data_IF_695113049381
#
_entry.id   IF_695113049381
#
_cell.length_a   1.000
_cell.length_b   1.000
_cell.length_c   1.000
_cell.angle_alpha   90.00
_cell.angle_beta   90.00
_cell.angle_gamma   90.00
#
_symmetry.space_group_name_H-M   'P 1'
#
loop_
_entity.id
_entity.type
_entity.pdbx_description
1 polymer ?
#
# COMPACT_ATOMS: atom_id res chain seq x y z
N UNK A 1 -7.16 -16.05 -1.50
CA UNK A 1 -7.90 -15.10 -0.74
C UNK A 1 -7.36 -13.69 -1.51
N UNK A 2 -8.44 -12.74 -1.67
CA UNK A 2 -8.81 -11.48 -2.16
C UNK A 2 -8.22 -10.69 -1.61
N UNK A 3 -7.11 -9.77 -2.03
CA UNK A 3 -7.20 -8.52 -1.03
C UNK A 3 -8.55 -7.77 -1.25
N UNK A 4 -8.84 -6.68 -0.89
CA UNK A 4 -9.70 -5.84 -0.50
C UNK A 4 -9.29 -4.26 -1.16
N UNK A 5 -9.49 -4.23 -2.49
CA UNK A 5 -8.73 -2.96 -3.79
C UNK A 5 -9.82 -2.78 -4.51
N UNK A 6 -10.15 -1.50 -4.30
CA UNK A 6 -10.94 -0.38 -4.88
C UNK A 6 -9.39 0.90 -5.81
N UNK A 7 -9.25 0.40 -7.09
CA UNK A 7 -8.07 1.45 -7.97
C UNK A 7 -9.04 2.75 -8.10
N UNK A 8 -10.56 3.05 -8.20
CA UNK A 8 -11.01 4.19 -8.73
C UNK A 8 -11.01 4.61 -7.19
N UNK A 9 -11.40 4.59 -6.28
CA UNK A 9 -11.42 5.38 -4.97
C UNK A 9 -9.81 5.48 -4.46
N UNK A 10 -8.67 4.73 -4.94
CA UNK A 10 -7.24 4.55 -4.70
C UNK A 10 -7.27 3.63 -2.68
N UNK A 11 -8.18 2.81 -2.48
CA UNK A 11 -8.27 1.91 -1.13
C UNK A 11 -7.81 0.80 -1.17
N UNK A 12 -7.30 0.03 -0.20
CA UNK A 12 -6.78 -0.81 0.17
C UNK A 12 -7.15 -1.55 1.61
N UNK A 13 -8.08 -2.59 1.92
CA UNK A 13 -8.69 -2.74 2.50
C UNK A 13 -9.29 -1.79 3.55
N UNK A 14 -9.90 -0.67 2.83
CA UNK A 14 -10.56 0.30 3.14
C UNK A 14 -9.68 1.77 3.74
N UNK A 15 -8.11 1.16 3.65
CA UNK A 15 -7.09 2.59 3.48
C UNK A 15 -7.19 3.59 2.65
N UNK A 16 -7.77 4.95 2.28
CA UNK A 16 -7.18 5.80 1.27
C UNK A 16 -5.85 6.17 0.98
N UNK A 17 -5.59 6.33 -0.55
CA UNK A 17 -4.27 6.98 -0.51
C UNK A 17 -4.39 8.10 -1.37
N UNK A 18 -3.46 9.13 -1.54
CA UNK A 18 -3.95 10.64 -1.69
C UNK A 18 -2.99 11.00 -3.08
N UNK A 19 -2.58 9.85 -3.68
CA UNK A 19 -1.91 9.65 -5.41
C UNK A 19 -2.02 8.44 -5.54
N UNK A 20 -1.88 7.90 -6.71
CA UNK A 20 -1.73 6.70 -7.31
C UNK A 20 -0.09 6.04 -7.36
N UNK A 21 0.35 6.36 -7.40
CA UNK A 21 1.82 6.04 -6.95
C UNK A 21 2.45 5.62 -5.75
N UNK A 22 1.68 6.37 -4.48
CA UNK A 22 1.92 5.28 -3.31
C UNK A 22 1.30 4.31 -3.16
N UNK A 23 -0.43 4.69 -3.48
CA UNK A 23 -1.04 3.15 -4.33
C UNK A 23 -0.86 2.13 -4.15
N UNK A 24 -0.45 2.05 -5.68
CA UNK A 24 0.61 1.20 -6.45
C UNK A 24 1.54 0.62 -6.16
N UNK A 25 2.76 1.38 -5.28
CA UNK A 25 3.58 0.78 -4.56
C UNK A 25 3.24 -0.17 -3.53
N UNK A 26 1.99 0.27 -2.44
CA UNK A 26 1.58 -0.15 -1.28
C UNK A 26 0.65 -1.47 -1.76
N UNK A 27 -0.10 -1.56 -3.31
CA UNK A 27 -0.98 -2.60 -3.14
C UNK A 27 0.12 -3.29 -4.00
N UNK A 28 1.29 -3.50 -4.27
CA UNK A 28 2.36 -4.47 -5.48
C UNK A 28 2.94 -4.96 -4.09
N UNK A 29 3.36 -4.10 -2.69
CA UNK A 29 4.40 -4.87 -2.16
C UNK A 29 3.36 -5.90 -1.26
N UNK A 30 2.13 -5.32 -0.93
CA UNK A 30 1.14 -6.11 -0.42
C UNK A 30 0.65 -7.63 -0.83
N UNK A 31 0.41 -7.48 -2.28
CA UNK A 31 -0.05 -8.32 -2.93
C UNK A 31 1.01 -9.38 -3.55
N UNK A 32 2.36 -9.26 -3.68
CA UNK A 32 3.87 -9.91 -3.51
C UNK A 32 3.54 -10.41 -2.40
N UNK A 33 3.90 -10.38 -0.85
CA UNK A 33 3.46 -10.86 0.59
C UNK A 33 2.63 -11.96 0.22
N UNK A 34 1.42 -11.43 0.07
CA UNK A 34 0.29 -12.95 -0.24
C UNK A 34 0.81 -13.99 -0.60
N UNK A 35 1.54 -13.64 -1.56
CA UNK A 35 1.85 -15.17 -2.43
C UNK A 35 3.04 -15.85 -1.63
N UNK A 36 3.41 -15.22 -0.34
CA UNK A 36 5.06 -16.01 0.53
C UNK A 36 3.81 -16.23 1.82
N UNK A 37 2.30 -16.69 1.59
CA UNK A 37 1.00 -16.82 2.29
C UNK A 37 1.08 -16.08 3.56
N UNK A 38 1.27 -14.30 3.82
CA UNK A 38 1.43 -13.71 4.51
C UNK A 38 -0.29 -12.98 4.26
N UNK A 39 -0.79 -13.16 5.27
CA UNK A 39 -2.78 -12.14 5.70
C UNK A 39 -2.29 -10.59 6.13
N UNK A 40 -2.73 -10.03 4.87
CA UNK A 40 -2.60 -8.74 5.53
C UNK A 40 -3.27 -8.17 6.45
N UNK A 41 -3.06 -7.48 7.34
CA UNK A 41 -4.52 -6.37 7.97
C UNK A 41 -4.11 -5.27 7.63
N UNK A 42 -5.35 -4.26 8.03
CA UNK A 42 -5.60 -2.83 7.82
C UNK A 42 -4.11 -2.21 8.48
N UNK A 43 -3.80 -2.60 9.81
CA UNK A 43 -2.32 -1.85 10.41
C UNK A 43 -1.24 -2.53 9.17
N UNK A 44 -1.08 -3.39 8.56
CA UNK A 44 -0.26 -3.57 7.72
C UNK A 44 -0.18 -3.01 7.01
N UNK A 45 -1.62 -2.45 5.87
CA UNK A 45 -1.37 -1.64 5.30
C UNK A 45 -0.67 0.15 5.43
N UNK A 46 -1.89 0.23 6.87
CA UNK A 46 -1.15 1.56 7.10
C UNK A 46 0.23 2.01 7.48
N UNK A 47 0.73 1.07 8.02
CA UNK A 47 2.38 0.76 8.08
C UNK A 47 3.28 0.86 6.72
N UNK A 48 2.29 0.13 5.70
CA UNK A 48 3.30 -0.19 4.01
C UNK A 48 3.20 1.87 4.14
N UNK A 49 1.60 2.19 3.77
CA UNK A 49 1.25 3.31 3.26
C UNK A 49 2.46 4.39 3.86
N UNK A 50 2.74 4.19 5.35
CA UNK A 50 3.37 5.69 6.19
C UNK A 50 5.35 4.86 5.25
N UNK A 51 5.55 4.14 5.72
CA UNK A 51 6.56 3.94 5.02
C UNK A 51 7.14 4.67 3.43
N UNK A 52 5.86 4.28 2.37
CA UNK A 52 5.86 4.89 0.93
C UNK A 52 5.97 5.98 0.90
N UNK A 53 5.07 6.71 1.58
CA UNK A 53 5.00 8.24 1.67
C UNK A 53 6.53 8.94 2.76
N UNK A 54 6.89 8.22 3.12
CA UNK A 54 8.06 8.76 4.39
C UNK A 54 9.16 8.33 3.18
N UNK A 55 9.14 7.69 2.50
CA UNK A 55 10.46 6.95 1.41
C UNK A 55 10.45 7.86 0.11
N UNK A 56 9.10 7.58 -0.09
CA UNK A 56 9.27 8.97 -1.36
C UNK A 56 9.92 10.52 -0.95
N UNK A 57 8.93 10.68 0.19
CA UNK A 57 9.66 12.12 0.73
C UNK A 57 11.72 12.22 0.55
N UNK A 58 11.96 11.35 1.51
CA UNK A 58 13.53 11.09 1.88
C UNK A 58 13.89 11.19 0.20
N UNK A 59 13.52 10.70 -0.81
CA UNK A 59 14.28 10.08 -2.50
C UNK A 59 13.79 11.92 -2.93
N UNK A 60 13.03 12.63 -2.43
CA UNK A 60 12.56 13.92 -3.64
C UNK A 60 13.68 15.46 -2.69
N UNK A 61 14.84 14.58 -2.16
CA UNK A 61 15.69 15.41 -1.50
C UNK A 61 16.99 14.94 -1.66
N UNK A 62 17.12 13.77 -2.17
CA UNK A 62 18.21 13.19 -2.76
C UNK A 62 18.85 13.29 -4.02
#
# INVERSE_FOLDING_TARGET
>A
MTLDVNKKEMTIMGVKFDNFDDFDAVWYAIGSSMIEHFVPTVKDVEQMKSYVIKKREELKFA
#
